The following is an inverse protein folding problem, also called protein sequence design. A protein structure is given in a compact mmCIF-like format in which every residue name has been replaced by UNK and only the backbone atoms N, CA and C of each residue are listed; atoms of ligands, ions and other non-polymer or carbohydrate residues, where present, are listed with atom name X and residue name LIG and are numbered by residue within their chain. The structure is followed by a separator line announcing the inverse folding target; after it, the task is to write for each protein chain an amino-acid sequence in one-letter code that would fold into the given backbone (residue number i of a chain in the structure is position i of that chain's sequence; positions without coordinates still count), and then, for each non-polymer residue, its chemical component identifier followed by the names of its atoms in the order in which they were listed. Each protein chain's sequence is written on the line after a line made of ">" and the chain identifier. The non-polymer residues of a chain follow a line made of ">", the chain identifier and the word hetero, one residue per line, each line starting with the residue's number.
data_IF_019706826312
#
_entry.id   IF_019706826312
#
_cell.length_a   1.000
_cell.length_b   1.000
_cell.length_c   1.000
_cell.angle_alpha   90.00
_cell.angle_beta   90.00
_cell.angle_gamma   90.00
#
_symmetry.space_group_name_H-M   'P 1'
#
loop_
_entity.id
_entity.type
_entity.pdbx_description
1 polymer ?
#
# COMPACT_ATOMS: atom_id res chain seq x y z
N UNK A 1 -4.72 10.83 13.99
CA UNK A 1 -3.83 10.67 13.03
C UNK A 1 -2.81 9.39 12.65
N UNK A 2 -2.40 8.52 13.46
CA UNK A 2 -1.46 7.58 13.32
C UNK A 2 -1.80 6.35 12.94
N UNK A 3 -3.38 6.10 13.67
CA UNK A 3 -3.83 4.79 12.93
C UNK A 3 -3.83 4.16 11.96
N UNK A 4 -3.94 5.14 11.17
CA UNK A 4 -4.52 5.20 9.44
C UNK A 4 -3.15 4.64 8.87
N UNK A 5 -2.06 4.53 8.85
CA UNK A 5 -0.96 3.94 8.33
C UNK A 5 -0.79 2.48 8.91
N UNK A 6 -1.00 2.31 10.63
CA UNK A 6 -0.94 1.01 10.58
C UNK A 6 -1.72 0.28 10.71
N UNK A 7 -3.05 1.16 9.84
CA UNK A 7 -4.14 0.10 9.36
C UNK A 7 -3.63 -0.46 8.09
N UNK A 8 -3.34 1.01 7.29
CA UNK A 8 -3.04 0.84 5.93
C UNK A 8 -1.94 -0.49 5.53
N UNK A 9 -0.70 -0.51 6.31
CA UNK A 9 -0.07 -1.60 6.57
C UNK A 9 -0.55 -3.20 6.84
N UNK A 10 -1.37 -3.14 7.15
CA UNK A 10 -1.63 -4.24 7.67
C UNK A 10 -2.76 -4.94 6.78
N UNK A 11 -3.83 -3.81 5.98
CA UNK A 11 -4.49 -4.20 5.08
C UNK A 11 -4.40 -3.59 3.60
N UNK A 12 -3.41 -3.05 3.16
CA UNK A 12 -3.01 -2.68 1.73
C UNK A 12 -1.50 -2.85 1.44
N UNK A 13 -1.26 -2.38 2.19
CA UNK A 13 0.91 -2.20 1.86
C UNK A 13 1.44 -3.24 2.78
N UNK A 14 0.83 -4.51 2.44
CA UNK A 14 1.14 -5.79 2.90
C UNK A 14 2.62 -6.48 2.41
N UNK A 15 3.50 -7.63 3.14
CA UNK A 15 5.00 -7.30 2.84
C UNK A 15 5.16 -8.38 1.38
N UNK A 16 3.97 -9.37 1.36
CA UNK A 16 4.17 -10.68 0.39
C UNK A 16 3.62 -9.81 -0.84
N UNK A 17 2.30 -9.19 -1.06
CA UNK A 17 1.81 -8.80 -2.04
C UNK A 17 1.19 -7.88 -2.09
N UNK A 18 1.49 -6.60 -1.90
CA UNK A 18 0.98 -5.26 -1.50
C UNK A 18 -0.12 -4.82 -2.55
N UNK A 19 -0.83 -4.63 -1.64
CA UNK A 19 -2.52 -4.33 -2.85
C UNK A 19 -2.34 -2.70 -3.56
N UNK A 20 -1.45 -2.41 -4.06
CA UNK A 20 -1.18 -1.48 -4.90
C UNK A 20 -2.04 -0.82 -5.65
N UNK A 21 -3.04 -1.49 -6.40
CA UNK A 21 -4.48 -1.27 -6.78
C UNK A 21 -5.52 -0.32 -5.75
N UNK A 22 -5.60 -0.41 -4.80
CA UNK A 22 -6.32 -0.01 -3.24
C UNK A 22 -5.53 0.93 -2.37
N UNK A 23 -4.08 1.11 -3.08
CA UNK A 23 -3.36 1.93 -2.10
C UNK A 23 -3.16 3.65 -2.88
N UNK A 24 -4.39 4.60 -1.77
CA UNK A 24 -4.27 6.24 -2.07
C UNK A 24 -3.22 6.68 -2.55
N UNK A 25 -1.84 6.23 -1.86
CA UNK A 25 -0.39 7.03 -2.06
C UNK A 25 -0.30 6.06 -3.88
N UNK A 26 -0.76 5.28 -4.22
CA UNK A 26 0.24 4.62 -5.23
C UNK A 26 0.85 5.07 -5.79
N UNK A 27 0.29 6.18 -6.50
CA UNK A 27 0.74 7.06 -7.51
C UNK A 27 2.28 7.98 -7.49
N UNK A 28 2.15 8.23 -5.72
CA UNK A 28 3.48 8.96 -5.21
C UNK A 28 4.46 7.66 -4.60
N UNK A 29 4.19 6.38 -4.54
CA UNK A 29 4.62 5.65 -4.21
C UNK A 29 5.84 4.74 -5.02
N UNK A 30 7.68 5.13 -4.21
CA UNK A 30 8.45 4.79 -4.99
C UNK A 30 8.79 3.27 -5.23
N UNK A 31 7.90 2.61 -4.47
CA UNK A 31 8.13 1.11 -4.78
C UNK A 31 7.69 0.11 -5.82
N UNK A 32 8.78 -0.50 -6.81
CA UNK A 32 9.39 -0.64 -7.86
C UNK A 32 8.36 -1.95 -8.43
N UNK A 33 8.03 -2.42 -7.44
CA UNK A 33 7.04 -4.34 -7.61
C UNK A 33 5.60 -3.75 -6.96
N UNK A 34 4.90 -2.64 -8.05
CA UNK A 34 3.44 -2.70 -7.59
C UNK A 34 2.67 -3.39 -8.32
N UNK A 35 1.75 -4.27 -7.70
CA UNK A 35 0.96 -5.15 -7.89
C UNK A 35 -0.29 -4.26 -8.26
N UNK A 36 -0.50 -3.68 -9.60
CA UNK A 36 -1.97 -3.29 -10.54
C UNK A 36 -2.82 -3.68 -11.15
N UNK A 37 -2.83 -5.32 -10.60
CA UNK A 37 -3.19 -6.04 -11.38
C UNK A 37 -5.13 -5.80 -11.14
#
# INVERSE_FOLDING_TARGET
>A
AHHWLILHGRYVCIARSPKCAECIISDLCEYRRKNLA
#
